data_IF_993319270643
#
_entry.id   IF_993319270643
#
_cell.length_a   1.000
_cell.length_b   1.000
_cell.length_c   1.000
_cell.angle_alpha   90.00
_cell.angle_beta   90.00
_cell.angle_gamma   90.00
#
_symmetry.space_group_name_H-M   'P 1'
#
loop_
_entity.id
_entity.type
_entity.pdbx_description
1 polymer ?
#
# COMPACT_ATOMS: atom_id res chain seq x y z
N UNK A 1 12.36 -1.07 14.46
CA UNK A 1 12.19 -1.43 13.08
C UNK A 1 11.22 -0.94 12.49
N UNK A 2 9.44 -1.02 12.94
CA UNK A 2 8.34 -0.49 11.94
C UNK A 2 8.73 1.27 12.04
N UNK A 3 8.95 1.70 13.10
CA UNK A 3 8.76 3.47 13.04
C UNK A 3 9.67 3.90 12.03
N UNK A 4 11.47 3.27 12.06
CA UNK A 4 11.89 3.58 11.13
C UNK A 4 11.83 3.29 9.64
N UNK A 5 10.93 2.40 9.39
CA UNK A 5 10.47 2.03 8.03
C UNK A 5 9.63 2.35 7.59
N UNK A 6 8.36 3.00 8.04
CA UNK A 6 7.37 4.18 8.61
C UNK A 6 8.18 5.82 7.94
N UNK A 7 9.06 5.93 8.96
CA UNK A 7 9.78 7.20 8.73
C UNK A 7 10.13 7.64 7.35
N UNK A 8 11.70 6.53 7.02
CA UNK A 8 11.67 6.14 5.31
C UNK A 8 10.96 6.19 4.13
N UNK A 9 10.30 5.37 4.48
CA UNK A 9 8.81 5.26 3.29
C UNK A 9 8.27 6.92 3.28
N UNK A 10 8.21 7.36 4.64
CA UNK A 10 7.72 8.92 4.49
C UNK A 10 8.54 9.78 3.70
N UNK A 11 9.47 10.02 4.04
CA UNK A 11 10.72 10.60 3.21
C UNK A 11 10.71 10.57 2.06
N UNK A 12 10.94 9.26 1.46
CA UNK A 12 10.72 8.76 -0.14
C UNK A 12 9.37 9.11 -0.68
N UNK A 13 8.21 9.53 -0.52
CA UNK A 13 7.38 9.94 -1.11
C UNK A 13 6.89 11.51 -1.01
N UNK A 14 7.93 11.80 -0.18
CA UNK A 14 8.34 13.44 -0.26
C UNK A 14 9.28 13.82 -1.32
N UNK A 15 10.27 12.58 -1.28
CA UNK A 15 11.61 13.05 -2.07
C UNK A 15 10.59 12.71 -3.63
N UNK A 16 10.05 11.87 -4.08
CA UNK A 16 9.66 11.48 -5.37
C UNK A 16 8.46 12.33 -5.76
N UNK A 17 7.55 13.05 -4.51
CA UNK A 17 6.77 14.26 -5.05
C UNK A 17 7.37 15.36 -5.56
N UNK A 18 8.60 16.05 -4.66
CA UNK A 18 9.38 16.83 -4.97
C UNK A 18 10.18 17.10 -6.22
N UNK A 19 10.33 15.56 -6.70
CA UNK A 19 11.24 15.06 -8.34
C UNK A 19 10.01 15.42 -9.16
N UNK A 20 9.07 15.13 -9.19
CA UNK A 20 8.17 15.03 -10.07
C UNK A 20 7.31 16.96 -10.04
N UNK A 21 7.69 17.46 -9.22
CA UNK A 21 7.25 18.97 -8.72
C UNK A 21 8.06 19.56 -9.49
N UNK A 22 9.83 19.44 -9.59
CA UNK A 22 10.53 19.88 -10.16
C UNK A 22 10.66 19.58 -12.01
N UNK A 23 9.60 18.59 -12.45
CA UNK A 23 9.85 17.82 -13.90
C UNK A 23 10.91 16.85 -13.84
N UNK A 24 11.72 16.51 -12.60
CA UNK A 24 12.56 15.59 -12.92
C UNK A 24 11.96 14.27 -13.32
N UNK A 25 10.67 14.13 -13.04
CA UNK A 25 10.25 12.85 -13.25
C UNK A 25 8.99 13.20 -13.78
N UNK A 26 8.45 12.66 -15.20
CA UNK A 26 7.94 13.07 -16.02
C UNK A 26 6.36 11.65 -15.80
N UNK A 27 4.89 12.16 -15.23
CA UNK A 27 4.11 10.91 -15.18
C UNK A 27 3.38 10.99 -16.39
N UNK A 28 4.04 10.10 -17.49
CA UNK A 28 3.52 10.21 -18.77
C UNK A 28 3.02 8.86 -19.02
N UNK A 29 3.69 7.72 -18.46
CA UNK A 29 3.23 6.36 -18.37
C UNK A 29 1.87 5.80 -17.88
N UNK A 30 1.12 4.77 -19.09
CA UNK A 30 -0.26 4.40 -18.72
C UNK A 30 -0.01 2.54 -18.28
N UNK A 31 -0.89 2.30 -17.64
CA UNK A 31 -0.61 0.48 -17.43
C UNK A 31 -0.69 -0.11 -18.60
N UNK A 32 -1.59 0.19 -19.92
CA UNK A 32 -1.34 -0.19 -21.14
C UNK A 32 0.14 -0.23 -21.78
N UNK A 33 0.99 0.59 -21.55
CA UNK A 33 2.19 0.64 -21.94
C UNK A 33 3.36 -0.05 -20.83
N UNK A 34 2.63 -0.95 -19.69
CA UNK A 34 3.52 -1.71 -19.42
C UNK A 34 4.37 -2.74 -19.85
N UNK A 35 5.84 -2.64 -19.85
CA UNK A 35 6.17 -3.48 -20.30
C UNK A 35 6.89 -4.56 -19.49
N UNK A 36 7.07 -5.86 -19.88
CA UNK A 36 7.67 -7.10 -18.86
C UNK A 36 8.61 -6.96 -18.04
N UNK A 37 9.48 -6.20 -18.41
CA UNK A 37 10.55 -5.55 -17.57
C UNK A 37 10.13 -4.71 -16.88
N UNK A 38 9.19 -3.98 -16.93
CA UNK A 38 8.55 -2.43 -15.70
C UNK A 38 8.37 -3.63 -14.65
N UNK A 39 7.02 -4.71 -14.99
CA UNK A 39 7.00 -5.57 -14.60
C UNK A 39 7.41 -6.65 -13.27
N UNK A 40 8.67 -7.05 -13.88
CA UNK A 40 9.75 -7.59 -12.77
C UNK A 40 10.20 -6.58 -11.50
N UNK A 41 10.56 -5.16 -12.26
CA UNK A 41 11.09 -4.24 -11.28
C UNK A 41 10.01 -4.24 -10.28
N UNK A 42 8.65 -3.79 -10.79
CA UNK A 42 7.80 -3.88 -9.57
C UNK A 42 7.70 -4.80 -8.70
N UNK A 43 7.81 -5.97 -9.37
CA UNK A 43 7.82 -7.18 -8.62
C UNK A 43 8.78 -7.41 -7.75
N UNK A 44 10.27 -7.13 -7.72
CA UNK A 44 11.28 -7.29 -7.26
C UNK A 44 11.05 -5.89 -6.05
N UNK A 45 10.59 -4.19 -6.34
CA UNK A 45 10.10 -3.75 -5.41
C UNK A 45 9.32 -4.24 -4.34
N UNK A 46 8.12 -4.72 -4.45
CA UNK A 46 7.32 -5.62 -3.56
C UNK A 46 8.08 -6.49 -2.96
N UNK A 47 8.82 -6.98 -3.20
CA UNK A 47 9.45 -7.52 -2.50
C UNK A 47 10.14 -7.41 -1.10
N UNK A 48 10.29 -5.52 -1.17
CA UNK A 48 10.59 -5.43 0.05
C UNK A 48 9.88 -4.97 1.31
N UNK A 49 8.93 -5.04 0.94
CA UNK A 49 7.34 -4.88 1.54
C UNK A 49 7.24 -6.07 2.56
N UNK A 50 8.00 -7.39 2.21
CA UNK A 50 8.24 -8.49 4.03
C UNK A 50 9.04 -7.36 5.17
N UNK A 51 9.66 -6.19 4.77
CA UNK A 51 10.21 -5.23 6.10
C UNK A 51 9.05 -4.98 6.58
N UNK A 52 8.48 -4.79 7.95
CA UNK A 52 7.67 -4.99 8.76
C UNK A 52 7.89 -3.20 8.46
N UNK A 53 6.37 -2.47 8.01
CA UNK A 53 6.13 -0.97 8.41
C UNK A 53 6.48 -0.48 6.87
N UNK A 54 7.23 -1.16 6.27
CA UNK A 54 7.11 -0.99 4.27
C UNK A 54 5.57 -1.40 3.90
N UNK A 55 4.82 -0.32 3.37
CA UNK A 55 3.62 -0.34 3.04
C UNK A 55 3.75 -1.33 2.20
N UNK A 56 3.19 -2.31 1.02
CA UNK A 56 3.42 -3.05 0.22
C UNK A 56 2.77 -2.10 -1.28
N UNK A 57 1.45 -1.64 -0.96
CA UNK A 57 0.87 -0.53 -1.40
C UNK A 57 1.81 0.72 -2.24
N UNK A 58 2.39 0.80 -0.92
CA UNK A 58 3.80 2.01 -1.06
C UNK A 58 4.71 2.08 -1.34
N UNK A 59 5.64 0.61 -1.82
CA UNK A 59 6.50 0.58 -1.92
C UNK A 59 6.52 0.07 -3.82
N UNK A 60 5.01 -0.65 -4.24
CA UNK A 60 4.76 -0.76 -5.91
C UNK A 60 4.57 0.61 -6.00
N UNK A 61 3.82 1.60 -5.65
CA UNK A 61 3.54 3.53 -6.09
C UNK A 61 4.57 4.00 -6.31
N UNK A 62 5.48 4.03 -5.10
CA UNK A 62 6.95 4.44 -5.62
C UNK A 62 7.95 3.81 -6.53
N UNK A 63 7.78 2.75 -6.65
CA UNK A 63 8.65 2.02 -8.05
C UNK A 63 7.83 2.32 -9.35
N UNK A 64 6.89 2.39 -9.61
CA UNK A 64 6.12 2.89 -10.79
C UNK A 64 6.37 4.42 -10.80
N UNK A 65 6.24 5.52 -9.98
CA UNK A 65 6.28 6.76 -10.04
C UNK A 65 7.52 7.05 -10.02
N UNK A 66 8.25 6.34 -9.81
CA UNK A 66 10.09 6.31 -10.72
C UNK A 66 9.78 6.51 -12.03
N UNK A 67 9.37 5.14 -12.39
CA UNK A 67 9.29 4.03 -14.05
C UNK A 67 8.42 6.07 -14.72
N UNK A 68 7.86 6.63 -14.35
CA UNK A 68 6.93 7.74 -14.61
C UNK A 68 5.45 7.12 -14.74
N UNK A 69 5.06 6.57 -14.25
CA UNK A 69 3.48 5.86 -14.32
C UNK A 69 2.51 7.07 -13.87
N UNK A 70 1.61 7.12 -14.08
CA UNK A 70 0.56 8.10 -13.59
C UNK A 70 0.50 7.78 -11.98
N UNK A 71 -0.32 8.27 -11.19
CA UNK A 71 -0.51 8.17 -9.89
C UNK A 71 -1.86 7.32 -9.28
N UNK A 72 -2.68 7.22 -10.19
CA UNK A 72 -4.20 6.58 -10.40
C UNK A 72 -3.55 5.44 -10.31
N UNK A 73 -2.99 4.95 -11.91
CA UNK A 73 -2.50 3.78 -12.50
C UNK A 73 -1.47 3.06 -11.47
N UNK A 74 -0.87 3.99 -10.70
CA UNK A 74 0.20 3.33 -10.01
C UNK A 74 -0.33 2.79 -8.84
N UNK A 75 -1.74 3.16 -8.56
CA UNK A 75 -2.53 2.82 -7.15
C UNK A 75 -3.29 1.93 -8.09
N UNK A 76 -3.59 1.94 -9.18
CA UNK A 76 -4.83 0.58 -9.01
C UNK A 76 -3.80 -0.11 -9.29
N UNK A 77 -2.51 -0.47 -9.87
CA UNK A 77 -1.70 -1.82 -10.57
C UNK A 77 -1.52 -2.35 -9.13
N UNK A 78 -1.11 -1.53 -7.89
CA UNK A 78 -0.53 -2.11 -6.34
C UNK A 78 -1.54 -2.30 -5.66
N UNK A 79 -3.04 -2.40 -5.97
CA UNK A 79 -3.87 -3.28 -5.61
C UNK A 79 -4.73 -4.56 -6.49
N UNK A 80 -4.34 -4.09 -7.84
CA UNK A 80 -4.32 -5.42 -8.35
C UNK A 80 -3.15 -6.50 -8.50
N UNK A 81 -1.98 -5.83 -7.79
CA UNK A 81 -0.99 -6.74 -7.75
C UNK A 81 -0.79 -7.38 -6.21
N UNK A 82 -1.75 -6.58 -5.36
CA UNK A 82 -1.87 -7.20 -4.18
C UNK A 82 -3.13 -8.52 -4.10
N UNK A 83 -3.99 -8.48 -5.09
CA UNK A 83 -4.66 -9.44 -4.89
C UNK A 83 -4.45 -11.25 -4.93
N UNK A 84 -3.57 -11.66 -5.32
CA UNK A 84 -2.82 -12.90 -5.60
C UNK A 84 -2.18 -12.73 -4.27
N UNK A 85 -1.42 -12.13 -4.01
CA UNK A 85 -1.10 -12.47 -2.20
C UNK A 85 -1.82 -12.70 -1.30
N UNK A 86 -3.38 -11.86 -1.61
CA UNK A 86 -4.00 -11.79 -0.03
C UNK A 86 -5.15 -12.79 -0.91
N UNK A 87 -5.41 -13.31 -1.65
CA UNK A 87 -5.92 -14.38 -1.60
C UNK A 87 -5.41 -15.37 -1.80
N UNK A 88 -3.79 -15.98 -1.84
CA UNK A 88 -3.07 -16.97 -1.53
C UNK A 88 -2.84 -17.32 0.58
N UNK A 89 -2.79 -15.67 0.84
CA UNK A 89 -2.64 -15.93 2.27
C UNK A 89 -4.12 -16.28 2.62
N UNK A 90 -5.17 -15.84 2.48
CA UNK A 90 -6.54 -16.07 2.88
C UNK A 90 -6.37 -17.51 2.81
N UNK A 91 -6.27 -18.00 1.41
CA UNK A 91 -6.89 -19.52 1.85
C UNK A 91 -5.84 -20.53 2.82
N UNK A 92 -4.45 -19.76 3.23
CA UNK A 92 -3.58 -20.34 3.80
C UNK A 92 -4.03 -20.52 5.04
N UNK A 93 -4.28 -19.11 5.50
CA UNK A 93 -5.16 -19.05 7.22
C UNK A 93 -6.69 -19.91 7.31
N UNK A 94 -6.94 -19.51 6.09
CA UNK A 94 -8.43 -20.69 6.62
C UNK A 94 -8.08 -21.84 6.25
N UNK A 95 -7.40 -22.80 5.86
CA UNK A 95 -7.12 -24.34 5.53
C UNK A 95 -6.16 -24.24 7.20
N UNK A 96 -5.23 -23.17 7.75
CA UNK A 96 -5.38 -23.30 9.36
C UNK A 96 -5.85 -23.50 10.25
N UNK A 97 -6.70 -22.40 9.92
CA UNK A 97 -7.74 -22.29 11.34
C UNK A 97 -8.86 -23.04 11.02
N UNK A 98 -9.35 -23.56 9.99
CA UNK A 98 -9.96 -24.29 10.00
C UNK A 98 -11.49 -25.28 11.12
N UNK A 99 -10.19 -25.42 12.03
CA UNK A 99 -10.94 -26.03 13.38
C UNK A 99 -12.23 -24.81 14.14
N UNK A 100 -11.37 -23.52 14.10
CA UNK A 100 -12.13 -22.25 14.83
C UNK A 100 -12.97 -22.03 13.93
N UNK A 101 -13.24 -22.06 12.35
CA UNK A 101 -14.33 -21.81 11.51
C UNK A 101 -15.39 -22.53 11.67
N UNK A 102 -15.15 -23.91 12.15
CA UNK A 102 -15.74 -24.63 11.93
C UNK A 102 -16.88 -24.63 13.34
N UNK A 103 -16.55 -23.75 14.45
CA UNK A 103 -17.17 -23.61 15.58
C UNK A 103 -17.68 -21.92 15.60
N UNK A 104 -17.46 -21.24 14.40
CA UNK A 104 -17.79 -19.62 14.26
C UNK A 104 -19.49 -19.69 13.72
N UNK A 105 -19.99 -18.56 14.37
CA UNK A 105 -20.83 -18.23 13.86
C UNK A 105 -20.91 -17.76 12.13
N UNK A 106 -21.45 -18.52 11.74
CA UNK A 106 -21.57 -17.95 10.15
C UNK A 106 -22.26 -16.71 10.02
N UNK A 107 -23.43 -16.50 10.63
CA UNK A 107 -23.93 -15.19 10.75
C UNK A 107 -22.81 -13.97 10.90
N UNK A 108 -22.34 -13.97 11.77
CA UNK A 108 -21.64 -12.93 12.04
C UNK A 108 -20.13 -12.97 11.26
N UNK A 109 -19.66 -13.69 10.53
CA UNK A 109 -18.82 -13.98 10.04
C UNK A 109 -19.75 -13.56 8.39
N UNK A 110 -20.57 -13.74 8.31
CA UNK A 110 -20.77 -13.31 6.61
C UNK A 110 -21.13 -11.85 6.85
N UNK A 111 -21.55 -11.34 7.83
CA UNK A 111 -22.15 -10.03 8.41
C UNK A 111 -21.02 -8.85 7.95
N UNK A 112 -19.31 -9.51 8.38
CA UNK A 112 -18.17 -9.08 8.72
C UNK A 112 -17.26 -9.14 7.53
N UNK A 113 -17.97 -10.02 6.30
CA UNK A 113 -17.40 -10.19 4.83
C UNK A 113 -18.15 -9.22 4.10
N UNK A 114 -19.38 -9.24 4.15
CA UNK A 114 -20.14 -8.13 3.48
C UNK A 114 -19.52 -6.62 3.96
N UNK A 115 -19.36 -6.21 4.92
CA UNK A 115 -19.27 -4.94 5.85
C UNK A 115 -17.82 -4.47 4.95
N UNK A 116 -17.12 -5.65 5.52
CA UNK A 116 -15.11 -4.93 5.21
C UNK A 116 -15.46 -5.11 3.20
N UNK A 117 -16.16 -5.99 2.75
CA UNK A 117 -16.31 -6.14 1.30
C UNK A 117 -16.34 -4.56 0.63
N UNK A 118 -18.04 -4.15 1.18
CA UNK A 118 -18.31 -2.74 0.67
C UNK A 118 -17.58 -2.02 0.77
N UNK A 119 -16.91 -1.49 2.65
CA UNK A 119 -15.94 -0.84 2.95
C UNK A 119 -14.64 -0.51 1.62
N UNK A 120 -14.31 -1.65 1.79
CA UNK A 120 -12.89 -2.04 0.55
C UNK A 120 -13.16 -0.97 -0.68
N UNK A 121 -14.72 -1.83 -0.86
CA UNK A 121 -14.85 -0.69 -2.58
C UNK A 121 -15.24 0.50 -2.33
N UNK A 122 -15.58 1.46 -1.47
CA UNK A 122 -15.52 2.90 -1.11
C UNK A 122 -14.44 3.35 -1.18
N UNK A 123 -13.47 2.43 -0.31
CA UNK A 123 -11.99 2.92 0.10
C UNK A 123 -10.70 3.35 -0.96
N UNK A 124 -11.14 2.03 -2.10
CA UNK A 124 -10.33 1.73 -3.08
C UNK A 124 -10.76 2.96 -3.93
N UNK A 125 -12.69 3.13 -4.85
CA UNK A 125 -12.57 3.95 -5.38
C UNK A 125 -11.89 5.54 -5.12
N UNK A 126 -12.55 6.03 -3.43
CA UNK A 126 -12.01 6.87 -3.04
C UNK A 126 -10.68 7.33 -3.42
N UNK A 127 -9.69 6.50 -3.28
CA UNK A 127 -8.49 6.64 -2.92
C UNK A 127 -7.97 6.92 -4.67
N UNK A 128 -8.47 6.01 -5.64
CA UNK A 128 -7.80 6.35 -7.15
C UNK A 128 -8.05 7.32 -7.38
N UNK A 129 -9.12 7.78 -7.02
CA UNK A 129 -10.08 9.12 -7.56
C UNK A 129 -9.19 10.22 -6.61
N UNK A 130 -8.98 10.29 -5.07
CA UNK A 130 -8.30 11.00 -4.67
C UNK A 130 -6.58 11.20 -5.31
N UNK A 131 -6.08 10.57 -5.88
CA UNK A 131 -4.96 10.48 -6.80
C UNK A 131 -4.94 11.21 -7.99
N UNK A 132 -5.83 11.51 -8.35
CA UNK A 132 -5.82 11.71 -10.11
C UNK A 132 -5.53 13.28 -9.80
N UNK A 133 -6.30 13.97 -8.87
CA UNK A 133 -6.04 15.58 -8.44
C UNK A 133 -5.18 15.20 -7.32
N UNK A 134 -4.23 15.12 -6.53
CA UNK A 134 -3.52 15.05 -5.31
C UNK A 134 -2.36 14.29 -5.26
N UNK A 135 -1.56 14.84 -4.32
CA UNK A 135 -0.12 13.88 -4.44
C UNK A 135 -0.17 12.92 -3.18
N UNK A 136 0.87 11.95 -3.24
CA UNK A 136 1.39 11.02 -2.20
C UNK A 136 2.25 11.83 -0.82
N UNK A 137 2.37 13.24 -1.69
CA UNK A 137 2.62 13.99 -0.45
C UNK A 137 1.95 13.96 1.25
N UNK A 138 0.76 13.85 1.15
CA UNK A 138 -0.01 13.89 2.10
C UNK A 138 0.28 12.66 3.22
N UNK A 139 0.34 11.42 2.23
CA UNK A 139 0.71 10.06 2.83
C UNK A 139 2.10 10.08 3.19
N UNK A 140 3.21 10.60 2.70
CA UNK A 140 4.43 10.92 3.63
C UNK A 140 4.27 11.74 4.59
N UNK A 141 3.56 12.84 4.63
CA UNK A 141 3.54 13.25 5.94
C UNK A 141 2.30 12.41 7.03
N UNK A 142 2.14 12.11 6.82
CA UNK A 142 1.13 11.02 7.81
C UNK A 142 2.03 10.07 8.24
N UNK A 143 3.13 9.38 7.47
CA UNK A 143 3.82 8.61 7.99
C UNK A 143 4.72 9.06 8.90
N UNK A 144 5.20 10.35 8.57
CA UNK A 144 6.56 10.90 9.57
C UNK A 144 5.95 11.41 10.48
N UNK A 145 4.80 11.73 10.70
CA UNK A 145 4.22 12.46 12.00
C UNK A 145 4.06 11.12 12.57
N UNK A 146 3.25 9.69 12.16
CA UNK A 146 3.13 8.79 13.19
C UNK A 146 4.29 7.78 13.30
N UNK A 147 5.48 8.10 12.95
CA UNK A 147 6.96 7.99 12.84
C UNK A 147 7.23 8.50 14.63
N UNK A 148 7.28 9.78 14.20
CA UNK A 148 7.65 10.49 15.54
C UNK A 148 6.78 10.48 16.60
N UNK A 149 5.33 9.92 16.60
CA UNK A 149 4.62 10.02 17.34
C UNK A 149 4.96 8.80 18.40
N UNK A 150 5.07 7.55 17.90
CA UNK A 150 5.32 6.83 17.99
C UNK A 150 6.87 6.50 18.88
N UNK A 151 7.51 6.94 17.99
CA UNK A 151 8.89 7.21 18.85
C UNK A 151 8.75 7.78 20.14
N UNK A 152 8.38 8.88 20.37
CA UNK A 152 7.93 9.76 21.62
C UNK A 152 6.91 8.90 22.79
N UNK A 153 6.09 8.13 22.18
CA UNK A 153 5.63 7.11 22.87
C UNK A 153 6.32 6.07 22.85
N UNK A 154 7.05 5.68 22.67
CA UNK A 154 7.96 4.32 22.87
C UNK A 154 9.03 4.77 23.97
N UNK A 155 9.27 6.02 23.75
CA UNK A 155 10.51 6.63 24.92
C UNK A 155 9.62 7.26 26.03
N UNK A 156 8.51 7.43 25.97
CA UNK A 156 7.68 7.57 27.46
C UNK A 156 7.15 6.35 27.89
N UNK A 157 7.47 5.48 27.76
CA UNK A 157 7.41 3.69 28.05
C UNK A 157 6.03 3.97 28.09
N UNK A 158 5.10 4.54 27.06
CA UNK A 158 3.48 4.48 26.55
C UNK A 158 2.82 3.10 26.58
N UNK A 159 3.78 2.71 25.70
CA UNK A 159 3.74 1.46 24.50
C UNK A 159 5.24 0.46 24.93
#
# INVERSE_FOLDING_TARGET
LIVFSLFFIGLIFLLIEFLIKQKKIELRKRLLSMSYFDAVLIGLAQSLAIVPGVSRAGIVMIAMLIMGFRREESAIYSFLLALPTIIAASFLDLYKERALLAQANLVYLSIGFFVAFLTAIIAVRWFVNFLKNHTLAVFGWYRIILALFLLIALRLAII
#
